data_IF_350540955195
#
_entry.id   IF_350540955195
#
_cell.length_a   1.000
_cell.length_b   1.000
_cell.length_c   1.000
_cell.angle_alpha   90.00
_cell.angle_beta   90.00
_cell.angle_gamma   90.00
#
_symmetry.space_group_name_H-M   'P 1'
#
loop_
_entity.id
_entity.type
_entity.pdbx_description
1 polymer ?
#
# COMPACT_ATOMS: atom_id res chain seq x y z
N UNK A 1 0.43 -15.37 -4.49
CA UNK A 1 0.39 -14.86 -4.95
C UNK A 1 1.10 -14.23 -6.08
N UNK A 2 2.92 -14.02 -6.06
CA UNK A 2 3.45 -13.76 -6.88
C UNK A 2 3.13 -14.79 -7.96
N UNK A 3 2.42 -15.88 -8.74
CA UNK A 3 1.91 -16.38 -9.75
C UNK A 3 0.52 -16.38 -9.73
N UNK A 4 -0.29 -15.19 -9.16
CA UNK A 4 -1.95 -15.02 -9.46
C UNK A 4 -2.92 -16.59 -9.39
N UNK A 5 -1.74 -17.23 -8.13
CA UNK A 5 -2.87 -18.50 -7.66
C UNK A 5 -2.58 -17.74 -5.95
N UNK A 6 -3.96 -17.12 -5.87
CA UNK A 6 -4.44 -17.09 -4.22
C UNK A 6 -4.81 -18.19 -3.36
N UNK A 7 -5.72 -19.25 -3.84
CA UNK A 7 -5.92 -20.59 -3.19
C UNK A 7 -4.58 -21.56 -2.59
N UNK A 8 -3.55 -21.04 -3.02
CA UNK A 8 -2.35 -21.68 -3.14
C UNK A 8 -1.26 -20.77 -1.82
N UNK A 9 -1.26 -19.99 -2.11
CA UNK A 9 -1.15 -18.75 -1.35
C UNK A 9 -1.78 -18.82 0.23
N UNK A 10 -3.21 -18.91 0.09
CA UNK A 10 -4.39 -19.61 1.53
C UNK A 10 -3.91 -19.99 1.91
N UNK A 11 -3.56 -21.72 1.50
CA UNK A 11 -3.01 -22.92 1.83
C UNK A 11 -1.92 -22.44 2.99
N UNK A 12 -0.93 -21.81 2.05
CA UNK A 12 0.74 -21.90 2.56
C UNK A 12 0.03 -20.75 3.25
N UNK A 13 -0.38 -19.65 3.96
CA UNK A 13 -0.57 -19.08 4.90
C UNK A 13 -1.37 -19.58 6.22
N UNK A 14 -2.17 -20.23 5.91
CA UNK A 14 -3.10 -21.45 6.65
C UNK A 14 -1.73 -21.89 7.46
N UNK A 15 -0.88 -23.37 6.69
CA UNK A 15 0.24 -23.67 7.29
C UNK A 15 1.13 -22.87 8.18
N UNK A 16 1.60 -21.68 7.64
CA UNK A 16 2.46 -20.91 8.80
C UNK A 16 1.68 -20.63 10.19
N UNK A 17 0.41 -19.83 9.93
CA UNK A 17 -0.71 -19.79 11.19
C UNK A 17 -0.27 -21.13 11.94
N UNK A 18 -0.76 -22.08 11.57
CA UNK A 18 -0.85 -23.47 12.04
C UNK A 18 0.45 -23.53 12.79
N UNK A 19 1.53 -23.65 12.35
CA UNK A 19 3.15 -23.80 12.62
C UNK A 19 3.13 -22.61 14.06
N UNK A 20 2.97 -21.68 14.79
CA UNK A 20 3.22 -20.63 15.37
C UNK A 20 2.70 -20.99 16.44
N UNK A 21 3.92 -20.34 17.54
CA UNK A 21 4.03 -21.15 19.04
C UNK A 21 3.32 -20.30 19.60
N UNK A 22 1.96 -20.39 19.61
CA UNK A 22 0.81 -20.11 20.80
C UNK A 22 1.75 -19.02 22.04
N UNK A 23 2.70 -19.41 22.92
CA UNK A 23 3.73 -18.30 23.69
C UNK A 23 4.28 -17.49 22.98
N UNK A 24 4.25 -16.96 21.86
CA UNK A 24 4.93 -15.78 21.21
C UNK A 24 3.83 -15.03 20.67
N UNK A 25 2.44 -15.14 21.03
CA UNK A 25 0.79 -14.48 20.74
C UNK A 25 1.68 -12.70 21.13
N UNK A 26 1.48 -12.11 20.38
CA UNK A 26 1.45 -10.84 20.39
C UNK A 26 2.66 -10.57 21.50
N UNK A 27 3.95 -10.91 21.66
CA UNK A 27 5.16 -10.69 22.14
C UNK A 27 5.17 -9.40 22.53
N UNK A 28 5.57 -8.72 23.77
CA UNK A 28 5.56 -7.35 24.02
C UNK A 28 7.17 -6.86 23.67
N UNK A 29 8.22 -7.92 24.09
CA UNK A 29 9.34 -8.04 23.49
C UNK A 29 9.57 -7.62 22.09
N UNK A 30 8.77 -7.90 21.27
CA UNK A 30 9.13 -7.45 19.78
C UNK A 30 8.57 -6.10 19.17
N UNK A 31 9.25 -5.70 18.39
CA UNK A 31 8.65 -4.40 17.59
C UNK A 31 7.02 -4.71 17.05
N UNK A 32 5.99 -3.73 17.10
CA UNK A 32 4.62 -4.49 17.23
C UNK A 32 4.39 -4.81 15.30
N UNK A 33 5.75 -4.54 14.31
CA UNK A 33 5.68 -5.13 12.80
C UNK A 33 6.22 -6.61 12.69
N UNK A 34 6.84 -6.96 14.03
CA UNK A 34 7.09 -8.73 14.06
C UNK A 34 5.85 -9.02 14.93
N UNK A 35 5.36 -8.76 15.60
CA UNK A 35 4.13 -9.35 16.43
C UNK A 35 3.25 -10.04 15.04
N UNK A 36 2.38 -10.70 16.08
CA UNK A 36 1.11 -11.60 15.16
C UNK A 36 0.15 -11.68 16.29
N UNK A 37 -1.15 -11.35 16.12
CA UNK A 37 -2.32 -11.56 17.51
C UNK A 37 -3.71 -12.57 16.51
N UNK A 38 -3.35 -12.75 15.38
CA UNK A 38 -4.15 -14.00 14.90
C UNK A 38 -3.85 -14.96 15.25
N UNK A 39 -4.75 -16.00 15.95
CA UNK A 39 -4.40 -17.37 15.99
C UNK A 39 -5.44 -18.37 15.46
N UNK A 40 -5.93 -18.14 14.26
CA UNK A 40 -7.39 -18.76 13.59
C UNK A 40 -9.09 -18.47 14.06
N UNK A 41 -9.13 -17.98 15.12
CA UNK A 41 -9.83 -17.89 15.88
C UNK A 41 -11.15 -17.40 14.55
N UNK A 42 -12.41 -17.79 14.66
CA UNK A 42 -13.03 -17.08 12.93
C UNK A 42 -13.95 -15.79 13.23
N UNK A 43 -14.07 -15.18 12.41
CA UNK A 43 -14.54 -13.61 12.61
C UNK A 43 -16.27 -13.87 12.65
N UNK A 44 -16.52 -14.84 11.98
CA UNK A 44 -18.47 -14.75 11.88
C UNK A 44 -18.98 -14.70 13.07
N UNK A 45 -19.68 -13.75 13.33
CA UNK A 45 -20.47 -13.54 14.27
C UNK A 45 -19.70 -12.53 15.91
N UNK A 46 -18.46 -12.51 15.50
CA UNK A 46 -17.74 -11.87 16.92
C UNK A 46 -17.33 -10.35 16.91
N UNK A 47 -17.36 -10.03 18.14
CA UNK A 47 -16.31 -8.46 18.04
C UNK A 47 -14.95 -8.87 17.70
N UNK A 48 -14.46 -8.35 16.60
CA UNK A 48 -13.19 -8.63 15.94
C UNK A 48 -12.47 -7.15 16.34
N UNK A 49 -11.33 -6.80 16.76
CA UNK A 49 -10.88 -5.85 16.56
C UNK A 49 -9.23 -6.27 15.18
N UNK A 50 -9.00 -5.27 14.01
CA UNK A 50 -8.15 -5.17 13.57
C UNK A 50 -7.25 -4.46 14.22
N UNK A 51 -6.08 -5.46 14.13
CA UNK A 51 -4.55 -4.45 14.36
C UNK A 51 -3.78 -4.09 12.72
N UNK A 52 -3.23 -2.82 12.75
CA UNK A 52 -2.59 -2.06 11.78
C UNK A 52 -1.15 -1.99 12.38
N UNK A 53 -0.25 -3.45 11.92
CA UNK A 53 0.37 -3.32 12.78
C UNK A 53 2.24 -3.14 11.87
N UNK A 54 2.08 -3.36 10.39
CA UNK A 54 2.89 -3.26 9.70
C UNK A 54 2.68 -1.69 8.88
N UNK A 55 2.84 -1.51 7.83
CA UNK A 55 3.52 -0.34 6.64
C UNK A 55 2.33 0.29 6.56
N UNK A 56 2.13 1.72 6.45
CA UNK A 56 1.07 1.98 5.84
C UNK A 56 0.72 1.80 4.16
N UNK A 57 1.10 0.94 3.26
CA UNK A 57 0.91 0.75 2.31
C UNK A 57 0.07 -0.71 2.74
N UNK A 58 0.12 -1.65 3.60
CA UNK A 58 -0.14 -2.87 4.00
C UNK A 58 -1.82 -2.06 4.59
N UNK A 59 -1.96 -1.32 5.13
CA UNK A 59 -3.47 -0.65 5.69
C UNK A 59 -3.59 -0.74 4.85
N UNK A 60 -3.57 1.09 4.26
CA UNK A 60 -4.38 1.04 2.60
C UNK A 60 -4.90 -0.01 1.93
N UNK A 61 -3.70 -1.01 1.60
CA UNK A 61 -4.32 -2.29 0.67
C UNK A 61 -5.37 -3.05 1.12
N UNK A 62 -5.30 -3.58 2.18
CA UNK A 62 -5.93 -4.67 2.77
C UNK A 62 -7.22 -4.23 3.66
N UNK A 63 -7.24 -2.76 3.81
CA UNK A 63 -9.00 -1.69 4.18
C UNK A 63 -9.89 -1.83 3.13
N UNK A 64 -9.74 -2.52 2.23
CA UNK A 64 -9.98 -2.99 0.69
C UNK A 64 -10.73 -4.24 1.72
N UNK A 65 -11.06 -4.91 2.47
CA UNK A 65 -11.51 -6.13 2.97
C UNK A 65 -12.47 -6.02 4.18
N UNK A 66 -12.37 -4.16 4.79
CA UNK A 66 -12.97 -4.16 5.80
C UNK A 66 -14.41 -3.96 5.65
N UNK A 67 -14.96 -3.67 4.45
CA UNK A 67 -16.95 -3.91 4.11
C UNK A 67 -17.23 -5.01 4.36
N UNK A 68 -16.33 -5.91 3.90
CA UNK A 68 -16.83 -8.04 3.90
C UNK A 68 -16.91 -8.37 4.94
N UNK A 69 -15.81 -7.80 5.92
CA UNK A 69 -15.76 -8.39 7.26
C UNK A 69 -16.65 -7.53 8.01
N UNK A 70 -16.90 -6.30 8.14
CA UNK A 70 -18.26 -5.82 8.88
C UNK A 70 -19.52 -6.78 8.04
N UNK A 71 -19.61 -6.84 7.38
CA UNK A 71 -20.61 -8.01 7.17
C UNK A 71 -20.92 -9.40 7.64
N UNK A 72 -19.74 -9.78 8.43
CA UNK A 72 -19.90 -11.37 8.70
C UNK A 72 -19.71 -10.82 10.64
N UNK A 73 -18.64 -10.31 11.13
CA UNK A 73 -18.26 -9.92 12.45
C UNK A 73 -19.88 -9.22 13.18
N UNK A 74 -19.84 -9.35 14.36
CA UNK A 74 -20.96 -8.90 14.76
C UNK A 74 -20.71 -7.35 15.84
N UNK A 75 -18.97 -7.08 14.90
CA UNK A 75 -18.61 -5.78 15.33
C UNK A 75 -17.32 -5.82 14.81
N UNK A 76 -16.74 -4.17 14.36
CA UNK A 76 -15.82 -4.31 13.66
C UNK A 76 -14.82 -2.94 13.86
N UNK A 77 -13.53 -2.77 15.24
CA UNK A 77 -13.56 -2.03 15.51
C UNK A 77 -11.44 -1.51 15.21
N UNK A 78 -11.45 -0.85 14.37
CA UNK A 78 -9.79 -0.99 13.11
C UNK A 78 -8.72 -0.05 14.18
N UNK A 79 -7.60 -0.96 14.77
CA UNK A 79 -6.72 0.32 15.01
C UNK A 79 -5.54 0.52 14.08
N UNK A 80 -5.70 1.69 14.00
CA UNK A 80 -4.85 2.43 12.73
C UNK A 80 -4.33 3.34 12.99
N UNK A 81 -3.00 3.69 12.36
CA UNK A 81 -1.72 4.49 12.67
C UNK A 81 -2.83 5.78 12.18
N UNK A 82 -2.13 6.98 13.18
CA UNK A 82 -3.10 7.68 13.37
C UNK A 82 -2.90 9.08 11.95
N UNK A 83 -1.93 8.99 11.45
CA UNK A 83 -2.14 9.61 9.85
C UNK A 83 -2.79 8.87 8.75
N UNK A 84 -3.30 8.07 8.82
CA UNK A 84 -3.64 7.43 7.74
C UNK A 84 -5.69 7.83 8.26
N UNK A 85 -5.93 7.78 9.30
CA UNK A 85 -7.61 7.90 9.81
C UNK A 85 -7.95 9.05 9.18
N UNK A 86 -7.34 10.55 8.30
CA UNK A 86 -8.57 11.46 7.78
C UNK A 86 -8.66 11.08 6.44
N UNK A 87 -7.52 9.81 6.08
CA UNK A 87 -7.79 9.30 4.87
C UNK A 87 -9.38 8.59 4.67
N UNK A 88 -9.69 7.96 5.40
CA UNK A 88 -10.37 6.81 6.34
C UNK A 88 -12.03 8.32 6.55
N UNK A 89 -12.57 7.98 5.50
CA UNK A 89 -14.08 8.49 5.77
C UNK A 89 -14.91 7.57 6.98
N UNK A 90 -16.10 7.83 7.40
CA UNK A 90 -16.96 7.17 7.86
C UNK A 90 -17.33 5.74 6.88
N UNK A 91 -16.92 4.68 7.46
CA UNK A 91 -17.38 3.52 7.11
C UNK A 91 -18.09 2.68 7.84
N UNK A 92 -19.44 2.33 7.14
CA UNK A 92 -20.37 1.79 7.61
C UNK A 92 -20.48 0.44 8.20
N UNK A 93 -20.64 -0.01 9.74
CA UNK A 93 -20.46 -0.98 9.95
C UNK A 93 -18.48 -1.28 10.98
N UNK A 94 -17.76 -0.12 10.60
CA UNK A 94 -16.25 -0.63 11.02
C UNK A 94 -16.08 1.11 11.55
N UNK A 95 -15.61 1.04 12.88
CA UNK A 95 -15.18 1.77 14.32
C UNK A 95 -13.32 1.86 13.68
N UNK A 96 -13.07 2.60 13.20
CA UNK A 96 -11.98 2.80 12.83
C UNK A 96 -11.32 4.22 14.33
N UNK A 97 -10.17 3.54 14.81
CA UNK A 97 -9.24 4.14 16.11
C UNK A 97 -8.28 4.53 16.03
N UNK A 98 -7.41 5.56 16.36
CA UNK A 98 -5.87 5.50 16.12
C UNK A 98 -5.35 4.95 16.88
N UNK A 99 -4.01 4.01 16.25
CA UNK A 99 -3.31 3.14 16.91
C UNK A 99 -2.55 3.90 18.20
N UNK A 100 -2.70 3.64 19.39
CA UNK A 100 -1.65 4.35 20.49
C UNK A 100 -0.64 3.23 21.18
N UNK A 101 0.59 3.40 20.54
CA UNK A 101 1.53 2.58 21.12
C UNK A 101 1.50 2.35 22.45
N UNK A 102 1.70 3.16 23.43
CA UNK A 102 1.19 4.00 24.66
C UNK A 102 0.43 2.87 25.41
N UNK A 103 -0.67 2.80 24.76
CA UNK A 103 -2.19 2.39 25.14
C UNK A 103 -2.95 1.92 24.47
N UNK A 104 -2.70 0.34 24.03
CA UNK A 104 -3.19 0.00 23.03
C UNK A 104 -4.77 -0.56 23.18
N UNK A 105 -5.54 -1.20 22.69
CA UNK A 105 -7.01 -1.32 22.91
C UNK A 105 -6.51 -2.98 23.56
N UNK A 106 -7.37 -3.17 24.71
CA UNK A 106 -7.73 -4.57 25.57
C UNK A 106 -8.18 -5.57 23.62
N UNK A 107 -7.62 -6.73 23.78
CA UNK A 107 -7.89 -7.79 23.21
C UNK A 107 -9.61 -7.72 22.78
N UNK A 108 -9.91 -8.79 22.16
CA UNK A 108 -11.44 -8.42 21.82
C UNK A 108 -11.81 -10.30 21.07
N UNK A 109 -12.97 -10.89 21.27
CA UNK A 109 -13.47 -11.56 21.25
C UNK A 109 -12.50 -12.89 20.22
N UNK A 110 -11.95 -11.43 18.89
CA UNK A 110 -10.91 -11.62 17.54
C UNK A 110 -10.31 -11.08 17.62
N UNK A 111 -9.01 -10.99 17.46
CA UNK A 111 -7.53 -10.36 17.33
C UNK A 111 -7.40 -10.47 16.21
N UNK A 112 -6.84 -9.93 15.00
CA UNK A 112 -6.61 -10.00 13.76
C UNK A 112 -5.67 -8.81 13.20
N UNK A 113 -4.76 -9.25 12.52
CA UNK A 113 -4.00 -8.27 11.67
C UNK A 113 -4.30 -8.19 10.45
N UNK A 114 -4.26 -6.70 9.82
CA UNK A 114 -4.92 -6.53 8.74
C UNK A 114 -4.74 -7.70 7.13
N UNK A 115 -3.28 -7.40 7.22
CA UNK A 115 -3.03 -8.63 6.14
C UNK A 115 -3.30 -10.04 6.37
N UNK A 116 -4.16 -10.35 7.27
CA UNK A 116 -4.49 -11.87 7.90
C UNK A 116 -5.87 -11.86 7.41
N UNK A 117 -6.69 -10.63 7.26
CA UNK A 117 -7.98 -10.82 7.06
C UNK A 117 -8.71 -11.33 6.03
N UNK A 118 -7.92 -11.32 4.64
CA UNK A 118 -8.10 -11.80 3.49
C UNK A 118 -8.30 -13.61 3.46
N UNK A 119 -7.29 -14.00 4.17
CA UNK A 119 -7.32 -15.72 5.16
C UNK A 119 -8.43 -15.80 5.41
N UNK A 120 -8.96 -14.96 6.70
CA UNK A 120 -10.23 -15.55 7.11
C UNK A 120 -11.45 -15.10 6.88
N UNK A 121 -11.11 -14.52 5.78
CA UNK A 121 -12.64 -14.07 4.90
C UNK A 121 -12.33 -15.46 3.84
N UNK A 122 -11.28 -16.02 3.01
CA UNK A 122 -11.06 -16.45 2.17
C UNK A 122 -11.20 -15.67 0.63
N UNK A 123 -10.96 -14.40 0.73
CA UNK A 123 -11.28 -13.45 -0.01
C UNK A 123 -9.89 -12.98 -0.97
N UNK A 124 -9.75 -13.01 -2.28
CA UNK A 124 -8.77 -12.22 -2.85
C UNK A 124 -9.09 -10.74 -3.94
N UNK A 125 -8.26 -10.17 -4.38
CA UNK A 125 -7.41 -9.06 -4.78
C UNK A 125 -9.44 -8.76 -5.98
N UNK A 126 -10.13 -9.93 -6.00
CA UNK A 126 -11.22 -9.05 -6.43
C UNK A 126 -12.04 -8.37 -5.52
N UNK A 127 -12.35 -8.35 -4.96
CA UNK A 127 -12.51 -7.31 -3.62
C UNK A 127 -11.89 -6.05 -4.27
N UNK A 128 -12.88 -5.12 -4.75
CA UNK A 128 -12.48 -3.40 -5.14
C UNK A 128 -11.72 -3.03 -4.00
N UNK A 129 -10.47 -2.12 -4.23
CA UNK A 129 -10.25 -0.86 -3.37
C UNK A 129 -10.98 -0.03 -2.66
N UNK A 130 -10.78 0.24 -1.22
CA UNK A 130 -11.65 1.03 -0.59
C UNK A 130 -12.27 2.05 -1.12
N UNK A 131 -13.10 3.13 -1.48
CA UNK A 131 -13.77 4.10 -2.52
C UNK A 131 -12.84 5.02 -1.06
N UNK A 132 -11.87 5.83 -1.13
CA UNK A 132 -11.51 7.55 -0.47
C UNK A 132 -11.80 8.53 -1.45
N UNK A 133 -12.48 9.64 -0.63
CA UNK A 133 -12.99 10.06 -0.88
C UNK A 133 -11.94 11.36 -0.62
N UNK A 134 -11.07 11.93 -1.14
CA UNK A 134 -10.21 13.02 -1.96
C UNK A 134 -10.30 14.03 -2.60
N UNK A 135 -10.35 14.99 -2.73
CA UNK A 135 -10.12 16.31 -3.31
C UNK A 135 -8.92 16.37 -3.95
N UNK A 136 -8.70 16.63 -5.19
CA UNK A 136 -7.99 16.48 -6.13
C UNK A 136 -6.90 18.07 -5.84
N UNK A 137 -5.75 18.40 -5.98
CA UNK A 137 -4.70 19.17 -5.67
C UNK A 137 -5.39 20.00 -6.81
N UNK A 138 -4.72 21.27 -7.20
CA UNK A 138 -4.93 22.09 -8.36
C UNK A 138 -3.52 22.14 -8.93
N UNK A 139 -3.46 20.72 -10.00
CA UNK A 139 -2.16 20.57 -10.85
C UNK A 139 -2.14 20.86 -12.09
N UNK A 140 -0.74 21.56 -13.11
CA UNK A 140 -1.21 21.63 -14.15
C UNK A 140 -1.71 20.58 -14.95
N UNK A 141 -2.46 20.97 -15.95
CA UNK A 141 -2.90 19.78 -16.86
C UNK A 141 -1.45 18.58 -17.49
N UNK A 142 -1.60 17.39 -17.06
CA UNK A 142 -0.73 15.99 -17.32
C UNK A 142 0.46 15.78 -16.29
N UNK A 143 0.27 16.78 -15.24
CA UNK A 143 0.96 16.58 -14.11
C UNK A 143 1.50 15.04 -13.45
N UNK A 144 2.82 14.99 -13.49
CA UNK A 144 3.28 13.37 -13.32
C UNK A 144 4.10 13.41 -11.75
N UNK A 145 3.39 12.80 -10.97
CA UNK A 145 3.89 12.91 -9.65
C UNK A 145 4.82 11.23 -9.10
N UNK A 146 6.00 11.94 -8.62
CA UNK A 146 7.62 11.14 -8.65
C UNK A 146 7.45 10.87 -7.75
N UNK A 147 7.80 9.22 -7.14
CA UNK A 147 8.31 8.72 -5.98
C UNK A 147 9.11 7.77 -6.15
N UNK A 148 10.74 7.66 -5.62
CA UNK A 148 11.70 6.90 -5.98
C UNK A 148 12.49 6.21 -4.51
N UNK A 149 11.43 6.63 -3.25
CA UNK A 149 12.51 6.03 -2.29
C UNK A 149 11.01 5.41 -1.44
N UNK A 150 11.69 3.63 -0.94
CA UNK A 150 10.61 3.02 -0.14
C UNK A 150 11.45 3.46 1.36
N UNK A 151 10.70 2.74 2.39
CA UNK A 151 10.92 3.21 3.99
C UNK A 151 12.24 2.14 3.91
N UNK A 152 12.81 2.19 5.01
CA UNK A 152 14.08 1.30 5.45
C UNK A 152 14.33 -0.13 5.38
N UNK A 153 12.96 -0.87 5.93
CA UNK A 153 12.60 -1.94 5.29
C UNK A 153 13.57 -3.37 4.38
N UNK A 154 13.38 -2.42 3.17
CA UNK A 154 13.63 -3.23 2.06
C UNK A 154 14.48 -2.18 1.22
N UNK A 155 16.04 -1.24 1.18
CA UNK A 155 16.23 -1.00 0.35
C UNK A 155 16.85 -0.90 -1.02
N UNK A 156 16.48 -2.11 -1.78
CA UNK A 156 16.51 -2.82 -2.67
C UNK A 156 15.48 -2.36 -3.87
N UNK A 157 14.36 -1.79 -2.82
CA UNK A 157 13.06 -1.12 -3.89
C UNK A 157 13.29 0.51 -4.41
N UNK A 158 14.56 1.41 -3.35
CA UNK A 158 14.34 2.37 -3.87
C UNK A 158 15.56 2.61 -4.94
N UNK A 159 15.28 3.76 -5.86
CA UNK A 159 15.81 4.36 -7.30
C UNK A 159 16.68 5.34 -6.65
N UNK A 160 17.73 5.42 -7.79
CA UNK A 160 18.84 6.72 -7.05
C UNK A 160 17.96 7.56 -7.58
N UNK A 161 17.79 8.94 -7.21
CA UNK A 161 16.71 10.23 -7.34
C UNK A 161 17.74 10.50 -8.83
N UNK A 162 18.95 10.79 -9.28
CA UNK A 162 18.91 11.42 -10.41
C UNK A 162 18.41 10.17 -11.53
N UNK A 163 18.14 9.19 -11.62
CA UNK A 163 17.55 8.19 -12.33
C UNK A 163 16.15 8.91 -12.90
N UNK A 164 15.58 9.38 -12.30
CA UNK A 164 13.81 9.54 -12.42
C UNK A 164 14.08 11.13 -12.84
N UNK A 165 15.06 11.79 -12.96
CA UNK A 165 15.40 13.24 -14.40
C UNK A 165 14.79 13.05 -15.33
N UNK A 166 15.16 12.34 -16.46
CA UNK A 166 14.62 11.88 -17.91
C UNK A 166 13.30 11.52 -17.31
N UNK A 167 12.29 11.33 -16.45
CA UNK A 167 11.14 11.82 -16.26
C UNK A 167 10.09 12.63 -16.13
N UNK A 168 10.98 13.84 -15.63
CA UNK A 168 10.53 15.34 -15.18
C UNK A 168 10.39 16.08 -17.07
N UNK A 169 9.14 15.78 -18.20
CA UNK A 169 9.93 15.91 -19.31
C UNK A 169 8.43 17.55 -19.43
N UNK A 170 7.58 17.41 -18.75
CA UNK A 170 6.29 18.35 -18.46
C UNK A 170 6.42 19.00 -16.98
N UNK A 171 5.23 19.09 -16.31
CA UNK A 171 5.06 19.66 -15.15
C UNK A 171 4.93 18.33 -14.54
N UNK A 172 6.05 18.39 -13.56
CA UNK A 172 6.48 17.09 -12.36
C UNK A 172 6.01 17.47 -10.91
N UNK A 173 6.02 16.40 -10.00
CA UNK A 173 5.64 16.90 -8.29
C UNK A 173 6.77 15.69 -7.92
N UNK A 174 7.54 15.62 -6.83
CA UNK A 174 8.06 14.78 -6.43
C UNK A 174 7.27 14.44 -4.98
N UNK A 175 6.87 13.38 -4.46
CA UNK A 175 5.95 12.80 -3.39
C UNK A 175 7.06 12.43 -2.29
N UNK A 176 8.81 12.74 -2.69
CA UNK A 176 9.40 12.67 -1.67
C UNK A 176 9.40 13.79 -0.51
N UNK A 177 9.48 13.26 1.23
CA UNK A 177 9.42 14.57 2.01
C UNK A 177 10.72 15.29 1.74
N UNK A 178 11.65 15.22 1.48
CA UNK A 178 12.82 16.02 1.00
C UNK A 178 13.22 16.90 0.11
N UNK A 179 13.87 18.13 0.22
CA UNK A 179 14.06 18.73 -0.77
C UNK A 179 15.22 17.32 -1.60
N UNK A 180 14.49 18.09 -3.02
CA UNK A 180 15.20 17.33 -4.31
C UNK A 180 15.86 18.67 -5.13
N UNK A 181 16.95 17.83 -6.02
CA UNK A 181 17.56 18.47 -7.07
C UNK A 181 16.55 18.11 -8.25
N UNK A 182 15.65 17.50 -8.72
CA UNK A 182 14.69 17.61 -9.73
C UNK A 182 13.94 18.47 -10.26
N UNK A 183 13.68 18.71 -11.07
CA UNK A 183 13.33 20.01 -11.93
C UNK A 183 11.46 19.84 -11.85
N UNK A 184 10.95 19.72 -10.23
CA UNK A 184 9.54 19.50 -9.94
C UNK A 184 9.08 20.77 -9.61
N UNK A 185 7.73 20.94 -9.56
CA UNK A 185 6.90 21.79 -8.92
C UNK A 185 7.43 21.97 -7.45
N UNK A 186 7.72 21.25 -6.64
CA UNK A 186 7.59 21.24 -5.14
C UNK A 186 9.07 20.99 -4.86
N UNK A 187 10.11 21.62 -5.01
CA UNK A 187 11.14 21.38 -4.92
C UNK A 187 12.16 20.90 -3.89
N UNK A 188 10.58 21.66 -2.75
CA UNK A 188 11.58 21.26 -1.37
C UNK A 188 10.74 20.49 -0.48
N UNK A 189 9.96 19.33 -1.45
CA UNK A 189 9.28 17.81 -1.14
C UNK A 189 7.97 18.03 -0.99
N UNK A 190 7.70 16.67 -0.81
CA UNK A 190 6.25 16.40 -0.46
C UNK A 190 5.83 16.67 1.23
N UNK A 191 4.46 17.14 1.49
CA UNK A 191 4.30 17.41 2.74
C UNK A 191 3.71 15.96 3.52
N UNK A 192 4.50 16.20 4.89
CA UNK A 192 4.01 14.64 5.60
C UNK A 192 3.08 14.52 6.04
N UNK A 193 2.05 15.39 6.48
CA UNK A 193 0.48 15.40 6.57
C UNK A 193 -0.04 14.17 5.22
N UNK A 194 -0.70 13.26 5.53
CA UNK A 194 -1.15 12.36 4.74
C UNK A 194 -2.16 12.67 3.53
N UNK A 195 -3.49 13.56 4.21
CA UNK A 195 -4.46 14.17 3.47
C UNK A 195 -3.76 15.22 2.15
N UNK A 196 -2.73 15.96 2.69
CA UNK A 196 -1.82 16.67 1.30
C UNK A 196 -1.52 15.97 0.58
N UNK A 197 -0.63 14.70 1.01
CA UNK A 197 -0.03 13.77 0.05
C UNK A 197 -1.16 13.41 -0.24
N UNK A 198 -2.40 12.78 0.02
CA UNK A 198 -3.70 11.93 -0.73
C UNK A 198 -3.62 13.17 -1.82
N UNK A 199 -4.12 14.24 -1.94
CA UNK A 199 -4.35 15.42 -2.74
C UNK A 199 -3.25 15.36 -3.78
N UNK A 200 -2.43 15.47 -3.66
CA UNK A 200 -1.17 15.43 -4.90
C UNK A 200 -1.23 14.36 -5.42
N UNK A 201 -1.55 13.09 -4.81
CA UNK A 201 -1.96 11.49 -5.85
C UNK A 201 -2.88 12.26 -6.59
N UNK A 202 -4.00 12.83 -6.10
CA UNK A 202 -5.35 12.49 -6.49
C UNK A 202 -5.47 13.55 -7.38
N UNK A 203 -4.37 14.46 -7.69
CA UNK A 203 -4.58 15.35 -8.44
C UNK A 203 -3.53 14.82 -9.78
N UNK A 204 -2.50 14.17 -9.94
CA UNK A 204 -1.76 13.92 -10.68
C UNK A 204 -2.11 12.91 -11.52
N UNK A 205 -1.68 13.11 -12.85
CA UNK A 205 -2.22 13.03 -14.39
C UNK A 205 -1.90 11.19 -14.21
N UNK A 206 -1.03 11.06 -13.83
CA UNK A 206 -0.55 9.50 -13.78
C UNK A 206 0.71 9.79 -12.56
N UNK A 207 0.90 8.39 -11.34
CA UNK A 207 2.33 8.56 -10.70
C UNK A 207 2.78 7.47 -11.17
N UNK A 208 4.20 7.66 -11.24
CA UNK A 208 5.46 6.84 -11.49
C UNK A 208 6.18 6.76 -9.83
N UNK A 209 6.01 5.65 -9.24
CA UNK A 209 6.25 4.98 -8.07
C UNK A 209 7.06 4.22 -7.91
N UNK A 210 8.27 3.71 -6.56
CA UNK A 210 8.75 2.27 -6.00
C UNK A 210 7.50 1.72 -5.41
N UNK A 211 8.05 0.93 -4.82
CA UNK A 211 6.98 -0.57 -4.13
C UNK A 211 6.72 0.41 -2.57
N UNK A 212 6.10 0.83 -2.65
CA UNK A 212 5.51 1.68 -1.44
C UNK A 212 4.39 2.14 -0.81
N UNK A 213 3.98 2.79 0.11
CA UNK A 213 2.83 3.56 0.12
C UNK A 213 1.91 4.20 -0.93
N UNK A 214 2.43 4.87 -1.53
CA UNK A 214 2.19 5.41 -2.65
C UNK A 214 1.48 5.34 -3.48
N UNK A 215 2.05 3.66 -4.04
CA UNK A 215 1.84 2.74 -5.19
C UNK A 215 0.35 2.10 -4.45
N UNK A 216 0.28 2.21 -3.60
CA UNK A 216 -1.15 1.99 -2.57
C UNK A 216 -1.87 2.43 -2.75
N UNK A 217 -1.83 3.87 -2.09
CA UNK A 217 -2.80 5.06 -2.41
C UNK A 217 -3.10 5.48 -3.45
N UNK A 218 -1.89 5.63 -4.52
CA UNK A 218 -2.52 6.11 -5.58
C UNK A 218 -3.47 4.94 -6.28
N UNK A 219 -3.19 3.52 -6.27
CA UNK A 219 -4.24 2.70 -6.60
C UNK A 219 -5.60 2.42 -6.20
N UNK A 220 -5.89 2.71 -4.95
CA UNK A 220 -6.74 2.59 -3.78
C UNK A 220 -7.57 4.53 -4.68
N UNK A 221 -6.70 5.32 -4.91
CA UNK A 221 -7.83 6.25 -5.23
C UNK A 221 -8.43 6.31 -6.77
N UNK A 222 -8.03 5.15 -7.86
CA UNK A 222 -8.05 5.06 -9.36
C UNK A 222 -7.10 5.46 -10.16
N UNK A 223 -5.81 6.24 -9.66
CA UNK A 223 -5.17 7.13 -10.29
C UNK A 223 -4.40 6.02 -11.21
N UNK A 224 -4.15 6.29 -12.53
CA UNK A 224 -3.06 5.91 -13.25
C UNK A 224 -1.76 5.68 -12.46
N UNK A 225 -0.93 4.38 -12.70
CA UNK A 225 0.35 4.00 -12.01
C UNK A 225 0.89 2.79 -12.45
N UNK A 226 2.42 4.38 -12.60
CA UNK A 226 3.35 2.98 -12.89
C UNK A 226 4.38 2.63 -12.05
N UNK A 227 4.43 1.39 -11.53
CA UNK A 227 4.53 0.78 -9.99
C UNK A 227 6.13 -0.16 -10.78
N UNK A 228 7.08 0.52 -10.60
CA UNK A 228 8.89 0.35 -10.55
C UNK A 228 8.99 -0.81 -9.41
N UNK A 229 8.99 -1.96 -9.98
CA UNK A 229 9.74 -3.34 -9.05
C UNK A 229 10.59 -3.35 -9.35
N UNK A 230 11.78 -3.57 -8.01
CA UNK A 230 12.93 -4.19 -8.39
C UNK A 230 12.80 -5.94 -8.46
N UNK A 231 13.59 -6.66 -8.92
CA UNK A 231 13.91 -7.83 -9.80
C UNK A 231 13.08 -8.96 -8.57
N UNK A 232 13.04 -9.03 -7.71
CA UNK A 232 12.83 -10.17 -6.92
C UNK A 232 11.28 -9.11 -5.83
N UNK A 233 10.25 -9.04 -6.23
CA UNK A 233 9.09 -7.88 -6.41
C UNK A 233 8.71 -8.50 -4.43
N UNK A 234 8.17 -7.58 -3.95
CA UNK A 234 7.02 -8.03 -2.85
C UNK A 234 6.21 -9.67 -3.28
N UNK A 235 5.95 -10.28 -2.29
CA UNK A 235 4.80 -11.50 -2.18
C UNK A 235 3.95 -10.95 -2.72
N UNK A 236 3.41 -9.59 -2.72
CA UNK A 236 1.95 -9.30 -3.15
C UNK A 236 2.02 -9.15 -4.73
N UNK A 237 3.11 -8.68 -4.82
CA UNK A 237 3.23 -8.09 -6.28
C UNK A 237 3.83 -9.44 -7.56
N UNK A 238 3.17 -9.46 -8.44
CA UNK A 238 3.47 -10.58 -10.09
C UNK A 238 5.08 -10.72 -10.14
N UNK A 239 5.48 -11.78 -10.11
CA UNK A 239 7.43 -11.88 -10.80
C UNK A 239 7.40 -11.09 -12.21
N UNK A 240 6.52 -11.29 -13.28
CA UNK A 240 6.30 -10.82 -14.45
C UNK A 240 5.12 -10.42 -14.69
N UNK A 241 5.53 -9.69 -16.12
CA UNK A 241 3.99 -9.14 -16.83
C UNK A 241 3.68 -7.87 -16.21
N UNK A 242 3.06 -6.58 -16.97
CA UNK A 242 2.83 -5.25 -16.54
C UNK A 242 1.49 -5.30 -16.25
N UNK A 243 0.94 -6.22 -15.42
CA UNK A 243 -0.40 -6.02 -14.66
C UNK A 243 -0.26 -6.37 -13.87
N UNK A 244 -1.43 -6.14 -12.21
CA UNK A 244 -1.53 -6.52 -11.28
C UNK A 244 -3.37 -6.46 -11.23
N UNK A 245 -3.53 -7.87 -10.68
CA UNK A 245 -4.99 -8.39 -9.66
C UNK A 245 -5.31 -7.16 -8.68
N UNK A 246 -4.40 -6.51 -7.71
CA UNK A 246 -4.87 -5.39 -6.86
C UNK A 246 -5.37 -4.15 -7.42
N UNK A 247 -4.70 -3.55 -8.49
CA UNK A 247 -4.94 -2.28 -8.86
C UNK A 247 -5.64 -1.93 -10.30
N UNK A 248 -6.51 -2.17 -10.94
CA UNK A 248 -6.78 -2.31 -12.52
C UNK A 248 -5.77 -0.55 -13.33
N UNK A 249 -6.00 0.35 -12.88
CA UNK A 249 -5.23 1.44 -13.17
C UNK A 249 -3.47 1.33 -12.83
N UNK A 250 -3.03 0.29 -12.47
CA UNK A 250 -1.78 0.34 -12.33
C UNK A 250 -1.08 -0.22 -13.36
N UNK A 251 0.53 -0.11 -14.12
CA UNK A 251 1.21 -0.80 -14.56
C UNK A 251 2.01 -0.74 -14.31
N UNK A 252 2.49 -2.54 -14.22
CA UNK A 252 4.03 -3.07 -13.46
C UNK A 252 5.49 -2.65 -14.52
N UNK A 253 6.34 -2.24 -13.92
CA UNK A 253 7.85 -2.45 -14.80
C UNK A 253 8.64 -2.91 -13.68
N UNK A 254 9.27 -3.98 -14.34
CA UNK A 254 9.71 -4.99 -13.73
C UNK A 254 11.57 -4.71 -13.87
N UNK A 255 12.79 -4.68 -12.79
CA UNK A 255 14.41 -4.40 -12.97
C UNK A 255 14.68 -5.38 -13.48
N UNK A 256 14.92 -5.11 -15.12
CA UNK A 256 15.62 -6.31 -15.60
C UNK A 256 16.90 -7.38 -14.96
N UNK A 257 17.76 -6.86 -14.58
CA UNK A 257 18.76 -7.51 -13.75
C UNK A 257 18.89 -6.97 -11.76
N UNK A 258 18.66 -7.95 -10.79
CA UNK A 258 18.60 -7.46 -9.48
C UNK A 258 19.79 -5.61 -9.40
N UNK A 259 19.59 -4.94 -8.59
CA UNK A 259 20.21 -3.59 -8.64
C UNK A 259 20.43 -2.66 -9.71
N UNK A 260 19.83 -2.92 -11.05
CA UNK A 260 19.95 -2.36 -11.89
C UNK A 260 18.53 -1.94 -12.45
N UNK A 261 18.47 -0.40 -12.10
CA UNK A 261 17.23 -0.01 -12.43
C UNK A 261 17.41 1.31 -13.67
N UNK A 262 18.70 1.02 -14.13
CA UNK A 262 18.53 2.05 -15.38
C UNK A 262 18.38 1.54 -16.94
N UNK A 263 18.08 0.33 -16.85
CA UNK A 263 17.32 -0.19 -17.77
C UNK A 263 15.59 0.24 -18.02
N UNK A 264 15.01 -0.44 -16.35
CA UNK A 264 13.61 0.24 -16.63
C UNK A 264 13.24 1.42 -16.49
N UNK A 265 14.30 2.26 -15.56
CA UNK A 265 14.33 4.05 -16.19
C UNK A 265 14.32 4.59 -17.71
N UNK A 266 14.90 3.67 -18.74
CA UNK A 266 14.89 3.84 -19.77
C UNK A 266 13.47 3.68 -20.91
N UNK A 267 13.02 2.43 -20.36
CA UNK A 267 11.88 1.80 -20.51
C UNK A 267 11.06 2.48 -20.29
N UNK A 268 10.71 3.22 -19.30
CA UNK A 268 9.51 3.85 -18.58
C UNK A 268 9.99 5.62 -19.26
N UNK A 269 11.11 5.73 -19.48
CA UNK A 269 11.15 7.20 -20.22
C UNK A 269 10.67 7.53 -21.58
N UNK A 270 10.77 6.37 -22.23
CA UNK A 270 10.57 5.82 -23.75
C UNK A 270 8.54 5.85 -23.33
N UNK A 271 8.19 4.81 -22.53
CA UNK A 271 6.79 5.16 -23.11
C UNK A 271 6.25 6.31 -22.26
N UNK A 272 6.92 7.02 -21.63
CA UNK A 272 6.20 8.52 -20.99
C UNK A 272 6.17 9.40 -22.13
N UNK A 273 7.10 9.28 -23.03
CA UNK A 273 7.29 10.33 -24.46
C UNK A 273 6.42 9.78 -25.56
N UNK A 274 5.80 8.57 -25.16
CA UNK A 274 4.45 8.45 -26.11
C UNK A 274 3.12 8.44 -25.54
N UNK A 275 3.10 8.54 -24.29
CA UNK A 275 2.05 8.87 -23.32
C UNK A 275 1.17 10.12 -23.82
N UNK A 276 0.40 10.03 -24.75
CA UNK A 276 -1.04 11.03 -24.54
C UNK A 276 -1.63 11.32 -23.72
N UNK A 277 -1.57 12.38 -22.82
CA UNK A 277 -2.35 12.50 -21.57
C UNK A 277 -4.04 12.47 -22.42
N UNK A 278 -4.87 12.02 -21.33
CA UNK A 278 -6.52 11.93 -21.83
C UNK A 278 -6.66 12.90 -21.13
#
# INVERSE_FOLDING_TARGET
>A
MRRGDFAAAWDLAARMLAGRDPATRDDPALPYHLRWVWDGTPVDGRAVLVRCYHGYGDTLMFSRYLPLLAQRAASVTVEMQPRLLPLFGRLEGVRAVPFDVARPLKPMECDIEIMEVPLALRAGPQIPALPLAVAPAPLPPGAVALCWGAGDWDAGRSVPEAGFAPLCRGPALSLMPGRTDLPVLNPEGCPMDMAATAALVAGASLVITVDTMIAHLAGTLGRPVWLLLKHEPDWRWPVRGTQTPWYPSMRLWHQHAPGDWSGVLADVAAALAERTDP
#
